data_IF_363079373841
#
_entry.id   IF_363079373841
#
_cell.length_a   1.000
_cell.length_b   1.000
_cell.length_c   1.000
_cell.angle_alpha   90.00
_cell.angle_beta   90.00
_cell.angle_gamma   90.00
#
_symmetry.space_group_name_H-M   'P 1'
#
loop_
_entity.id
_entity.type
_entity.pdbx_description
1 polymer ?
#
# COMPACT_ATOMS: atom_id res chain seq x y z
N UNK A 1 7.64 -1.66 -20.05
CA UNK A 1 6.97 -3.02 -19.21
C UNK A 1 5.49 -2.47 -19.69
N UNK A 2 4.89 -4.11 -19.41
CA UNK A 2 3.48 -4.37 -19.94
C UNK A 2 2.83 -4.47 -18.92
N UNK A 3 1.88 -4.34 -18.46
CA UNK A 3 1.06 -4.80 -17.06
C UNK A 3 1.23 -6.21 -16.17
N UNK A 4 1.41 -7.24 -17.38
CA UNK A 4 1.69 -8.31 -16.81
C UNK A 4 2.99 -8.41 -15.71
N UNK A 5 4.03 -8.13 -16.14
CA UNK A 5 5.45 -7.64 -15.91
C UNK A 5 5.13 -6.47 -14.16
N UNK A 6 4.34 -5.61 -14.33
CA UNK A 6 4.17 -4.66 -13.56
C UNK A 6 3.54 -5.31 -12.52
N UNK A 7 2.80 -6.38 -12.71
CA UNK A 7 1.64 -7.13 -11.66
C UNK A 7 2.64 -8.24 -11.01
N UNK A 8 3.79 -8.37 -11.53
CA UNK A 8 5.18 -9.26 -11.06
C UNK A 8 5.67 -8.49 -9.95
N UNK A 9 6.05 -7.29 -10.73
CA UNK A 9 6.70 -6.60 -9.76
C UNK A 9 6.15 -5.98 -8.47
N UNK A 10 5.04 -5.68 -8.56
CA UNK A 10 4.35 -4.62 -7.91
C UNK A 10 3.02 -6.05 -6.63
N UNK A 11 3.34 -7.38 -6.92
CA UNK A 11 2.32 -8.22 -6.61
C UNK A 11 1.01 -7.61 -6.59
N UNK A 12 0.50 -6.77 -7.26
CA UNK A 12 -0.49 -6.51 -7.59
C UNK A 12 -1.31 -7.29 -8.74
N UNK A 13 -2.30 -7.10 -8.61
CA UNK A 13 -3.74 -8.03 -9.12
C UNK A 13 -3.53 -7.02 -10.75
N UNK A 14 -3.84 -7.92 -11.93
CA UNK A 14 -4.13 -7.40 -12.93
C UNK A 14 -5.47 -6.03 -13.09
N UNK A 15 -6.35 -6.87 -12.14
CA UNK A 15 -7.80 -6.37 -11.89
C UNK A 15 -7.11 -5.03 -10.68
N UNK A 16 -6.52 -5.31 -10.17
CA UNK A 16 -6.31 -3.71 -9.03
C UNK A 16 -5.29 -2.77 -9.89
N UNK A 17 -4.52 -3.36 -10.61
CA UNK A 17 -3.72 -2.31 -11.54
C UNK A 17 -4.81 -1.53 -12.17
N UNK A 18 -5.49 -1.95 -12.94
CA UNK A 18 -6.84 -1.86 -13.65
C UNK A 18 -7.86 -0.66 -12.90
N UNK A 19 -8.02 -1.43 -12.03
CA UNK A 19 -8.82 -0.38 -10.68
C UNK A 19 -7.98 0.95 -10.66
N UNK A 20 -6.66 1.15 -10.36
CA UNK A 20 -6.12 1.96 -10.19
C UNK A 20 -6.02 3.21 -11.18
N UNK A 21 -6.05 2.28 -12.77
CA UNK A 21 -6.26 3.44 -13.91
C UNK A 21 -7.57 4.21 -13.86
N UNK A 22 -8.57 3.36 -13.86
CA UNK A 22 -9.82 3.61 -13.67
C UNK A 22 -10.11 4.89 -12.51
N UNK A 23 -9.29 4.66 -11.50
CA UNK A 23 -9.79 5.87 -11.03
C UNK A 23 -8.44 6.90 -10.77
N UNK A 24 -7.60 6.68 -11.53
CA UNK A 24 -7.01 7.86 -12.01
C UNK A 24 -5.78 8.48 -11.28
N UNK A 25 -5.69 7.01 -9.93
CA UNK A 25 -4.33 7.10 -9.24
C UNK A 25 -3.17 7.06 -10.26
N UNK A 26 -3.27 6.23 -10.87
CA UNK A 26 -1.98 5.86 -12.24
C UNK A 26 -2.54 5.57 -13.38
N UNK A 27 -1.72 6.46 -14.25
CA UNK A 27 -1.82 6.48 -15.79
C UNK A 27 -0.39 5.68 -16.54
N UNK A 28 -0.65 4.77 -17.06
CA UNK A 28 -0.06 4.19 -18.71
C UNK A 28 0.92 5.15 -19.00
N UNK A 29 1.70 5.47 -18.74
CA UNK A 29 3.23 6.27 -19.49
C UNK A 29 3.04 6.25 -21.42
N UNK A 30 2.41 5.23 -21.62
CA UNK A 30 2.75 5.02 -22.65
C UNK A 30 1.55 4.08 -23.84
N UNK A 31 1.73 4.19 -24.62
CA UNK A 31 0.59 2.69 -25.21
C UNK A 31 1.68 2.22 -26.50
N UNK A 32 1.75 1.07 -27.03
CA UNK A 32 3.20 0.47 -27.64
C UNK A 32 1.92 0.34 -29.17
N UNK A 33 2.40 0.43 -30.16
CA UNK A 33 2.12 0.47 -31.68
C UNK A 33 0.95 -0.66 -31.50
N UNK A 34 0.86 -1.72 -30.78
CA UNK A 34 0.14 -3.44 -30.95
C UNK A 34 -0.90 -2.62 -29.86
N UNK A 35 -1.16 -1.07 -29.07
CA UNK A 35 -2.14 -0.61 -28.55
C UNK A 35 -1.92 -1.40 -26.97
N UNK A 36 -0.58 -2.10 -26.85
CA UNK A 36 -0.62 -2.83 -25.14
C UNK A 36 -0.58 -1.25 -24.34
N UNK A 37 -0.69 -1.47 -22.87
CA UNK A 37 -0.18 -0.65 -22.26
C UNK A 37 1.00 -0.31 -21.68
N UNK A 38 1.76 0.52 -21.41
CA UNK A 38 2.99 0.69 -21.28
C UNK A 38 3.26 1.37 -19.71
N UNK A 39 3.80 0.59 -19.11
CA UNK A 39 4.35 1.54 -17.76
C UNK A 39 5.85 1.47 -17.36
N UNK A 40 5.96 2.44 -16.85
CA UNK A 40 7.51 3.05 -16.40
C UNK A 40 8.17 2.80 -15.42
N UNK A 41 9.14 3.03 -14.79
CA UNK A 41 9.80 2.59 -13.50
C UNK A 41 9.18 3.97 -12.11
N UNK A 42 8.54 4.98 -12.78
CA UNK A 42 7.80 5.64 -12.25
C UNK A 42 6.74 5.35 -11.65
N UNK A 43 6.07 4.51 -12.86
CA UNK A 43 4.78 4.07 -12.40
C UNK A 43 4.76 3.01 -11.32
N UNK A 44 5.35 2.31 -11.66
CA UNK A 44 6.16 0.79 -10.89
C UNK A 44 6.16 1.37 -9.17
N UNK A 45 6.59 2.52 -9.51
CA UNK A 45 6.80 3.16 -7.83
C UNK A 45 5.54 3.60 -7.41
N UNK A 46 5.27 4.44 -8.17
CA UNK A 46 3.81 4.78 -7.68
C UNK A 46 3.05 3.53 -6.99
N UNK A 47 2.69 2.92 -7.90
CA UNK A 47 2.48 1.23 -7.61
C UNK A 47 2.30 1.29 -6.28
N UNK A 48 3.87 0.69 -6.09
CA UNK A 48 4.48 0.48 -4.87
C UNK A 48 4.22 1.55 -3.45
N UNK A 49 3.71 2.47 -3.55
CA UNK A 49 3.33 3.20 -2.60
C UNK A 49 2.39 3.12 -2.63
N UNK A 50 1.13 3.12 -3.67
CA UNK A 50 -0.66 2.48 -3.40
C UNK A 50 -0.88 1.42 -2.53
N UNK A 51 -0.06 0.18 -2.80
CA UNK A 51 0.41 -1.01 -2.01
C UNK A 51 0.74 -0.95 -0.38
N UNK A 52 1.54 0.07 0.05
CA UNK A 52 1.90 0.34 1.52
C UNK A 52 0.87 0.64 2.21
N UNK A 53 0.22 1.68 1.04
CA UNK A 53 -1.02 2.54 2.29
C UNK A 53 -2.16 2.05 2.38
N UNK A 54 -2.40 0.63 1.55
CA UNK A 54 -3.95 -0.20 1.29
C UNK A 54 -4.05 -0.57 3.04
N UNK A 55 -2.82 -1.80 3.27
CA UNK A 55 -2.87 -2.25 4.76
C UNK A 55 -3.11 -1.07 5.91
N UNK A 56 -3.31 0.20 6.02
CA UNK A 56 -2.57 1.33 6.78
C UNK A 56 -4.58 1.81 6.40
N UNK A 57 -5.30 1.19 5.68
CA UNK A 57 -6.82 1.95 5.65
C UNK A 57 -6.98 3.15 5.12
N UNK A 58 -5.91 3.62 4.12
CA UNK A 58 -5.82 5.03 3.69
C UNK A 58 -6.66 4.90 2.61
N UNK A 59 -8.16 6.00 2.35
CA UNK A 59 -8.36 6.29 1.35
C UNK A 59 -7.94 6.37 0.00
N UNK A 60 -9.03 6.35 -1.26
CA UNK A 60 -8.26 6.46 -2.40
C UNK A 60 -7.83 8.19 -2.93
N UNK A 61 -8.42 9.08 -2.08
CA UNK A 61 -8.44 10.47 -2.19
C UNK A 61 -6.83 10.94 -1.16
N UNK A 62 -6.76 10.13 0.04
CA UNK A 62 -5.43 10.14 0.67
C UNK A 62 -4.52 9.65 -0.07
N UNK A 63 -4.54 8.81 -0.87
CA UNK A 63 -3.77 8.14 -1.81
C UNK A 63 -3.52 9.12 -2.73
N UNK A 64 -3.97 9.82 -3.47
CA UNK A 64 -4.00 10.92 -4.79
C UNK A 64 -3.29 11.61 -3.85
N UNK A 65 -3.76 12.30 -2.84
CA UNK A 65 -3.19 13.53 -2.38
C UNK A 65 -1.55 13.69 -1.90
N UNK A 66 -1.57 11.87 -1.13
CA UNK A 66 0.26 11.98 -0.87
C UNK A 66 1.13 11.94 -2.52
N UNK A 67 0.63 11.28 -3.53
CA UNK A 67 1.20 11.05 -4.84
C UNK A 67 1.15 12.48 -5.23
N UNK A 68 0.38 13.52 -5.15
CA UNK A 68 0.47 14.29 -5.79
C UNK A 68 1.56 15.71 -4.94
N UNK A 69 1.53 15.47 -3.82
CA UNK A 69 2.35 16.06 -3.20
C UNK A 69 3.65 15.79 -3.12
N UNK A 70 4.47 14.41 -3.36
CA UNK A 70 5.40 14.03 -3.98
C UNK A 70 6.03 14.17 -4.98
N UNK A 71 4.79 13.93 -6.04
CA UNK A 71 5.49 14.46 -7.66
C UNK A 71 6.00 16.11 -7.84
N UNK A 72 5.07 17.09 -6.68
CA UNK A 72 5.61 18.05 -6.88
C UNK A 72 6.87 17.79 -6.40
N UNK A 73 7.00 18.18 -5.49
CA UNK A 73 8.36 17.62 -4.78
C UNK A 73 9.61 17.00 -5.28
N UNK A 74 9.01 16.19 -6.31
CA UNK A 74 10.13 15.53 -7.29
C UNK A 74 10.35 16.10 -8.38
N UNK A 75 9.64 16.98 -8.64
CA UNK A 75 9.38 17.68 -10.33
C UNK A 75 10.57 18.15 -10.84
N UNK A 76 11.43 18.51 -10.08
CA UNK A 76 12.80 19.17 -10.11
C UNK A 76 12.39 20.32 -10.36
N UNK A 77 11.11 20.86 -10.55
CA UNK A 77 11.26 22.18 -10.79
C UNK A 77 11.06 23.51 -9.72
N UNK A 78 11.51 24.36 -9.66
CA UNK A 78 11.94 25.65 -8.17
C UNK A 78 10.60 25.88 -7.88
N UNK A 79 10.02 25.62 -6.46
CA UNK A 79 8.74 25.84 -6.51
C UNK A 79 9.04 27.05 -5.37
N UNK A 80 7.96 27.92 -4.87
CA UNK A 80 8.41 28.87 -4.21
C UNK A 80 8.28 28.62 -2.80
N UNK A 81 9.33 29.09 -2.23
CA UNK A 81 9.65 28.45 -0.32
C UNK A 81 8.07 27.78 0.53
N UNK A 82 7.27 29.06 0.09
CA UNK A 82 5.82 28.86 1.06
C UNK A 82 5.45 27.41 0.73
N UNK A 83 5.15 27.21 -1.08
CA UNK A 83 4.34 26.06 -1.23
C UNK A 83 5.18 24.85 -1.22
N UNK A 84 6.41 24.56 -0.77
CA UNK A 84 7.31 23.27 -0.76
C UNK A 84 7.25 23.31 0.95
N UNK A 85 7.05 24.51 1.72
CA UNK A 85 6.41 24.06 2.98
C UNK A 85 5.62 23.64 3.39
N UNK A 86 4.40 23.78 2.76
CA UNK A 86 3.03 23.24 2.47
C UNK A 86 3.02 22.16 2.11
N UNK A 87 3.88 21.14 0.98
CA UNK A 87 4.07 20.20 0.41
C UNK A 87 4.58 19.11 1.61
N UNK A 88 5.67 20.07 2.44
CA UNK A 88 6.71 19.15 3.34
C UNK A 88 5.39 18.96 4.55
N UNK A 89 4.93 20.00 5.12
CA UNK A 89 3.89 20.05 6.12
C UNK A 89 2.85 18.51 5.74
N UNK A 90 2.41 18.73 4.61
CA UNK A 90 1.39 17.67 4.16
C UNK A 90 2.12 16.16 4.31
N UNK A 91 3.01 15.97 3.80
CA UNK A 91 4.18 14.79 3.73
C UNK A 91 4.28 14.43 5.15
N UNK A 92 4.75 15.32 6.01
CA UNK A 92 4.25 14.82 8.26
C UNK A 92 3.14 14.77 8.79
N UNK A 93 2.47 15.22 7.82
CA UNK A 93 0.45 14.62 8.44
C UNK A 93 0.26 13.13 7.68
N UNK A 94 1.11 12.77 6.43
CA UNK A 94 0.83 11.76 6.38
C UNK A 94 1.39 10.11 6.94
N UNK A 95 2.60 11.03 7.30
CA UNK A 95 3.33 10.13 8.26
C UNK A 95 3.53 9.82 9.53
N UNK A 96 2.21 11.31 10.14
CA UNK A 96 1.97 10.90 11.86
C UNK A 96 0.96 10.12 11.30
N UNK A 97 -0.21 10.10 10.71
CA UNK A 97 -1.19 9.75 10.26
C UNK A 97 -0.79 7.80 9.83
N UNK A 98 0.05 7.41 9.11
CA UNK A 98 0.99 6.21 9.17
C UNK A 98 1.28 5.62 10.56
N UNK A 99 2.13 6.18 10.93
CA UNK A 99 2.56 5.73 12.65
C UNK A 99 1.25 5.84 13.48
N UNK A 100 0.51 6.29 13.72
CA UNK A 100 -0.50 6.17 14.29
C UNK A 100 -1.24 4.96 13.87
N UNK A 101 -1.84 4.78 12.33
CA UNK A 101 -2.34 3.50 12.10
C UNK A 101 -1.39 2.17 12.34
N UNK A 102 -0.11 2.39 12.13
CA UNK A 102 0.54 1.15 12.29
C UNK A 102 0.82 0.98 14.00
N UNK A 103 0.40 1.62 15.06
CA UNK A 103 0.19 1.64 16.67
C UNK A 103 -1.06 0.94 17.12
N UNK A 104 -2.09 1.50 15.94
CA UNK A 104 -3.55 0.67 15.95
C UNK A 104 -3.52 -0.74 15.44
N UNK A 105 -3.43 -0.99 14.68
CA UNK A 105 -2.74 -2.27 14.01
C UNK A 105 -1.82 -3.29 15.15
N UNK A 106 -1.10 -2.73 15.92
CA UNK A 106 0.24 -3.42 16.71
C UNK A 106 -0.66 -3.79 18.13
N UNK A 107 -1.74 -2.78 18.23
CA UNK A 107 -3.32 -3.13 19.64
C UNK A 107 -3.63 -4.00 18.98
N UNK A 108 -4.60 -3.65 17.15
CA UNK A 108 -4.87 -4.94 17.05
C UNK A 108 -4.84 -6.44 17.21
N UNK A 109 -3.24 -6.77 16.68
CA UNK A 109 -2.52 -8.03 16.75
C UNK A 109 -2.43 -8.07 18.08
N UNK A 110 -2.27 -7.50 19.05
CA UNK A 110 -2.26 -8.49 20.08
C UNK A 110 -2.95 -8.87 21.07
N UNK A 111 -4.36 -7.96 20.89
CA UNK A 111 -5.46 -8.47 20.86
C UNK A 111 -5.70 -9.98 20.79
N UNK A 112 -5.80 -10.08 19.30
CA UNK A 112 -6.11 -11.08 18.44
C UNK A 112 -4.70 -12.32 18.75
N UNK A 113 -3.99 -12.09 19.01
CA UNK A 113 -2.90 -13.21 19.76
C UNK A 113 -3.32 -13.69 21.41
N UNK A 114 -3.56 -12.62 22.11
CA UNK A 114 -4.22 -12.93 23.35
C UNK A 114 -5.85 -13.72 23.29
N UNK A 115 -6.53 -13.69 22.20
CA UNK A 115 -7.60 -14.59 22.26
C UNK A 115 -7.13 -15.75 21.68
N UNK A 116 -6.43 -16.06 20.07
CA UNK A 116 -6.09 -17.58 20.33
C UNK A 116 -5.36 -18.13 21.00
N UNK A 117 -4.62 -17.40 22.08
CA UNK A 117 -3.93 -17.82 23.11
C UNK A 117 -4.83 -18.50 24.10
N UNK A 118 -5.84 -17.78 24.66
CA UNK A 118 -7.39 -18.31 25.13
C UNK A 118 -8.08 -19.55 24.54
N UNK A 119 -8.25 -19.45 23.36
CA UNK A 119 -8.99 -20.93 22.54
C UNK A 119 -7.64 -21.79 22.59
N UNK A 120 -6.37 -21.84 22.55
CA UNK A 120 -5.41 -22.38 22.46
C UNK A 120 -5.82 -23.11 23.66
N UNK A 121 -5.66 -22.46 25.05
CA UNK A 121 -6.04 -23.19 26.31
C UNK A 121 -7.25 -23.60 26.83
N UNK A 122 -8.16 -23.72 26.65
CA UNK A 122 -9.24 -24.14 26.61
C UNK A 122 -9.64 -25.63 24.89
N UNK A 123 -9.33 -25.60 24.17
CA UNK A 123 -8.91 -26.91 23.53
C UNK A 123 -8.28 -27.74 24.40
N UNK A 124 -8.94 -28.68 24.55
CA UNK A 124 -8.48 -30.07 25.78
C UNK A 124 -7.27 -30.71 24.40
N UNK A 125 -5.79 -30.79 25.52
CA UNK A 125 -5.13 -31.82 24.23
C UNK A 125 -5.76 -32.79 24.24
N UNK A 126 -5.83 -33.40 23.25
CA UNK A 126 -6.41 -34.60 23.04
C UNK A 126 -5.52 -36.03 23.44
N UNK A 127 -5.42 -36.54 24.36
CA UNK A 127 -5.08 -37.21 25.08
C UNK A 127 -4.53 -38.33 23.77
N UNK A 128 -3.31 -38.79 23.61
CA UNK A 128 -2.58 -39.54 22.26
C UNK A 128 -3.15 -41.17 23.22
N UNK A 129 -3.99 -41.42 22.90
CA UNK A 129 -3.97 -42.91 23.79
C UNK A 129 -2.97 -44.06 23.48
N UNK A 130 -2.36 -43.64 24.35
CA UNK A 130 -1.91 -45.30 25.01
C UNK A 130 -2.16 -46.36 24.50
N UNK A 131 -1.74 -46.90 23.44
CA UNK A 131 -1.90 -48.61 23.04
C UNK A 131 -0.41 -48.92 23.05
N UNK A 132 -0.05 -49.19 23.44
CA UNK A 132 1.32 -50.92 23.32
C UNK A 132 0.21 -51.83 24.05
N UNK A 133 0.28 -53.64 23.30
CA UNK A 133 1.38 -53.82 23.80
C UNK A 133 1.78 -54.47 22.65
#
# INVERSE_FOLDING_TARGET
MQIGEVAARTELSLRTIRHYEETGLVAPSARSQGGFRLYTEADVARLMVIRRMKPLGFTLDEMRALLEATDRLDSGKELPPTEREELLDRLRGFEEAAQQRVADLRTQLARAEEFAATLRQRLPQTAAPTRTP
#
